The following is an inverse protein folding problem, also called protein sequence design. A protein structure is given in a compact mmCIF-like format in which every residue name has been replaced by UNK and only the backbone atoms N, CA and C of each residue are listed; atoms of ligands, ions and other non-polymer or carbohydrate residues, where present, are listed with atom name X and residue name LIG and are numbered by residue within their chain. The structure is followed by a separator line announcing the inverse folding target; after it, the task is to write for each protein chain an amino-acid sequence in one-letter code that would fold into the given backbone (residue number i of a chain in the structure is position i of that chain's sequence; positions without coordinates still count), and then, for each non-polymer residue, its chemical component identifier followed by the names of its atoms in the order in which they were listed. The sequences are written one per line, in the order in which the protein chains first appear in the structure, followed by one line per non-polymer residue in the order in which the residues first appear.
data_IF_804127220782
#
_entry.id   IF_804127220782
#
_cell.length_a   1.000
_cell.length_b   1.000
_cell.length_c   1.000
_cell.angle_alpha   90.00
_cell.angle_beta   90.00
_cell.angle_gamma   90.00
#
_symmetry.space_group_name_H-M   'P 1'
#
loop_
_entity.id
_entity.type
_entity.pdbx_description
1 polymer ?
#
# COMPACT_ATOMS: atom_id res chain seq x y z
N UNK A 1 -3.26 50.24 74.07
CA UNK A 1 -2.92 49.10 73.48
C UNK A 1 -3.45 48.26 71.93
N UNK A 2 -4.52 48.19 71.97
CA UNK A 2 -4.99 47.42 70.68
C UNK A 2 -4.69 48.37 69.18
N UNK A 3 -4.12 49.20 68.93
CA UNK A 3 -4.55 49.97 67.48
C UNK A 3 -3.05 49.36 66.90
N UNK A 4 -2.16 49.15 67.30
CA UNK A 4 -0.86 48.72 66.77
C UNK A 4 -1.16 47.05 66.14
N UNK A 5 -1.36 46.07 67.20
CA UNK A 5 -1.87 44.71 66.81
C UNK A 5 -2.84 44.53 66.19
N UNK A 6 -3.82 45.62 65.75
CA UNK A 6 -4.65 45.41 64.90
C UNK A 6 -4.35 45.61 63.51
N UNK A 7 -3.58 46.57 63.26
CA UNK A 7 -2.48 46.99 61.61
C UNK A 7 -1.55 46.08 61.83
N UNK A 8 -0.98 45.33 62.37
CA UNK A 8 0.04 43.92 62.19
C UNK A 8 -0.80 43.31 61.93
N UNK A 9 -2.28 42.86 62.33
CA UNK A 9 -2.97 41.83 61.69
C UNK A 9 -3.56 42.08 60.44
N UNK A 10 -3.95 42.98 60.20
CA UNK A 10 -4.03 43.60 58.50
C UNK A 10 -3.21 43.35 57.49
N UNK A 11 -1.55 44.34 57.89
CA UNK A 11 -0.65 44.08 57.12
C UNK A 11 0.04 42.50 56.73
N UNK A 12 -0.21 41.16 57.87
CA UNK A 12 -0.04 39.97 58.28
C UNK A 12 -1.37 39.48 56.71
N UNK A 13 -2.81 39.87 56.90
CA UNK A 13 -3.77 39.78 56.14
C UNK A 13 -3.31 39.63 54.53
N UNK A 14 -2.77 41.43 54.52
CA UNK A 14 -2.55 42.04 53.36
C UNK A 14 -1.28 40.89 52.76
N UNK A 15 -0.64 40.88 53.26
CA UNK A 15 0.42 39.92 52.89
C UNK A 15 0.33 38.66 52.43
N UNK A 16 -0.61 38.06 53.45
CA UNK A 16 -1.39 36.63 52.79
C UNK A 16 -1.94 36.53 51.63
N UNK A 17 -3.14 37.37 51.73
CA UNK A 17 -3.88 37.89 50.48
C UNK A 17 -2.83 37.86 49.00
N UNK A 18 -2.13 39.14 48.91
CA UNK A 18 -1.21 39.08 47.98
C UNK A 18 -0.49 37.96 47.42
N UNK A 19 0.39 37.07 48.85
CA UNK A 19 1.32 36.26 48.31
C UNK A 19 0.12 34.76 47.95
N UNK A 20 -1.13 34.44 48.25
CA UNK A 20 -2.31 33.54 47.57
C UNK A 20 -2.32 33.72 46.41
N UNK A 21 -2.96 35.34 46.00
CA UNK A 21 -3.28 35.59 44.90
C UNK A 21 -2.11 35.23 43.49
N UNK A 22 -0.42 35.90 44.07
CA UNK A 22 0.27 35.65 43.09
C UNK A 22 0.78 34.19 42.84
N UNK A 23 0.22 33.11 43.72
CA UNK A 23 0.69 31.75 43.69
C UNK A 23 -0.67 31.35 43.02
N UNK A 24 -2.22 31.35 43.07
CA UNK A 24 -2.85 31.46 42.23
C UNK A 24 -2.99 31.54 40.79
N UNK A 25 -2.26 33.00 40.42
CA UNK A 25 -1.92 33.46 39.07
C UNK A 25 -0.51 32.68 38.65
N UNK A 26 0.07 32.18 39.43
CA UNK A 26 1.43 31.50 38.69
C UNK A 26 0.89 30.14 38.67
N UNK A 27 -0.14 29.40 39.22
CA UNK A 27 -0.82 28.18 38.56
C UNK A 27 -1.60 28.26 37.88
N UNK A 28 -2.14 29.16 37.71
CA UNK A 28 -3.19 29.44 36.24
C UNK A 28 -2.75 29.34 35.33
N UNK A 29 -1.76 30.64 35.07
CA UNK A 29 -0.67 30.31 33.84
C UNK A 29 0.23 29.18 33.42
N UNK A 30 0.61 28.59 34.49
CA UNK A 30 0.81 26.81 34.26
C UNK A 30 -0.56 26.52 33.58
N UNK A 31 -1.17 26.15 34.14
CA UNK A 31 -2.65 25.25 33.57
C UNK A 31 -3.02 25.56 32.43
N UNK A 32 -3.00 27.13 32.06
CA UNK A 32 -3.20 27.57 30.66
C UNK A 32 -2.23 27.57 29.62
N UNK A 33 -0.91 27.23 29.94
CA UNK A 33 0.12 27.02 29.30
C UNK A 33 -0.04 25.24 28.79
N UNK A 34 0.06 24.57 30.10
CA UNK A 34 -0.23 23.06 29.24
C UNK A 34 -1.37 22.32 28.61
N UNK A 35 -2.79 23.51 29.18
CA UNK A 35 -3.90 23.37 28.24
C UNK A 35 -3.48 23.42 26.47
N UNK A 36 -3.06 24.76 26.29
CA UNK A 36 -2.63 24.96 25.15
C UNK A 36 -2.02 24.31 24.31
N UNK A 37 -0.96 23.83 25.12
CA UNK A 37 0.07 22.52 24.67
C UNK A 37 -0.74 21.36 24.19
N UNK A 38 -1.27 20.89 25.03
CA UNK A 38 -2.42 20.01 24.59
C UNK A 38 -3.12 20.24 23.66
N UNK A 39 -3.74 21.26 24.01
CA UNK A 39 -4.90 21.67 22.33
C UNK A 39 -3.91 21.34 20.97
N UNK A 40 -2.85 22.32 21.20
CA UNK A 40 -1.75 22.05 19.57
C UNK A 40 -1.27 20.33 19.54
N UNK A 41 -1.13 19.64 20.19
CA UNK A 41 -0.64 18.22 19.86
C UNK A 41 -2.33 17.92 19.92
N UNK A 42 -2.76 17.98 20.39
CA UNK A 42 -5.02 17.51 19.63
C UNK A 42 -4.87 17.71 18.48
N UNK A 43 -4.88 18.95 18.38
CA UNK A 43 -4.73 19.85 16.74
C UNK A 43 -3.92 19.12 15.68
N UNK A 44 -2.77 18.58 16.03
CA UNK A 44 -1.65 18.23 15.03
C UNK A 44 -1.93 16.88 14.72
N UNK A 45 -2.43 16.23 15.89
CA UNK A 45 -2.93 14.43 15.61
C UNK A 45 -4.31 14.45 14.92
N UNK A 46 -4.78 15.23 14.94
CA UNK A 46 -6.38 15.79 13.89
C UNK A 46 -5.90 15.67 12.91
N UNK A 47 -4.98 16.78 12.62
CA UNK A 47 -4.67 16.80 11.40
C UNK A 47 -3.82 15.75 10.58
N UNK A 48 -3.28 14.97 11.44
CA UNK A 48 -2.22 14.10 10.72
C UNK A 48 -3.77 13.02 10.87
N UNK A 49 -4.43 12.77 11.18
CA UNK A 49 -5.55 11.62 11.32
C UNK A 49 -6.12 12.40 9.78
N UNK A 50 -6.64 13.12 9.56
CA UNK A 50 -7.78 13.47 8.59
C UNK A 50 -7.08 13.37 7.19
N UNK A 51 -5.22 13.31 6.86
CA UNK A 51 -4.42 13.61 5.74
C UNK A 51 -3.73 12.34 5.71
N UNK A 52 -4.32 11.10 7.01
CA UNK A 52 -3.41 9.86 6.73
C UNK A 52 -4.50 9.25 5.47
N UNK A 53 -4.09 8.80 4.49
CA UNK A 53 -4.75 7.84 3.69
C UNK A 53 -4.62 6.74 4.32
N UNK A 54 -6.30 6.14 4.69
CA UNK A 54 -6.27 4.89 5.17
C UNK A 54 -5.66 3.54 4.33
N UNK A 55 -4.40 3.47 4.61
CA UNK A 55 -3.54 2.38 4.02
C UNK A 55 -4.11 1.36 4.98
N UNK A 56 -4.64 0.21 4.69
CA UNK A 56 -4.40 -0.93 5.54
C UNK A 56 -3.48 -1.13 6.03
N UNK A 57 -2.83 -2.05 6.76
CA UNK A 57 -1.77 -2.72 7.26
C UNK A 57 -1.29 -3.23 6.13
N UNK A 58 -0.06 -3.57 5.31
CA UNK A 58 0.48 -4.66 4.69
C UNK A 58 0.34 -4.09 2.82
N UNK A 59 -0.30 -2.62 2.64
CA UNK A 59 -0.35 -2.39 1.50
C UNK A 59 1.13 -2.13 0.84
N UNK A 60 1.00 -1.82 -0.88
CA UNK A 60 2.32 -1.30 -1.38
C UNK A 60 2.45 0.18 -1.11
N UNK A 61 3.38 0.84 -1.08
CA UNK A 61 3.66 2.76 -0.54
C UNK A 61 2.80 3.30 -2.12
N UNK A 62 1.95 4.26 -1.57
CA UNK A 62 1.38 5.22 -1.79
C UNK A 62 0.00 4.52 -2.61
N UNK A 63 -0.31 3.18 -1.92
CA UNK A 63 -1.80 2.68 -2.15
C UNK A 63 -3.09 3.28 -1.62
N UNK A 64 -3.92 3.50 -2.43
CA UNK A 64 -5.28 4.45 -1.80
C UNK A 64 -5.64 3.65 -0.91
N UNK A 65 -6.98 3.78 -0.27
CA UNK A 65 -7.81 2.99 0.58
C UNK A 65 -8.11 1.54 0.07
N UNK A 66 -7.65 0.34 0.62
CA UNK A 66 -8.46 -1.13 0.39
C UNK A 66 -10.33 -0.58 0.36
N UNK A 67 -10.19 -1.68 -0.55
CA UNK A 67 -11.82 -1.56 -1.61
C UNK A 67 -12.09 -0.18 -2.40
N UNK A 68 -11.16 0.68 -1.97
CA UNK A 68 -11.21 2.07 -3.04
C UNK A 68 -11.50 2.07 -4.62
N UNK A 69 -10.89 0.63 -5.68
CA UNK A 69 -11.09 0.37 -6.03
C UNK A 69 -11.48 -1.42 -6.64
N UNK A 70 -11.85 -1.78 -7.77
CA UNK A 70 -12.41 -3.81 -7.81
C UNK A 70 -12.01 -3.66 -8.87
N UNK A 71 -10.88 -4.16 -9.87
CA UNK A 71 -10.60 -4.40 -11.05
C UNK A 71 -9.94 -5.95 -11.42
N UNK A 72 -10.22 -6.83 -12.30
CA UNK A 72 -9.90 -8.02 -13.02
C UNK A 72 -9.28 -7.94 -14.08
N UNK A 73 -8.40 -8.44 -14.15
CA UNK A 73 -7.18 -8.92 -15.45
C UNK A 73 -7.17 -9.81 -15.88
N UNK A 74 -7.19 -10.80 -17.01
CA UNK A 74 -6.70 -11.88 -17.16
C UNK A 74 -4.98 -11.98 -17.60
N UNK A 75 -4.22 -12.77 -17.08
CA UNK A 75 -2.93 -13.23 -17.15
C UNK A 75 -2.74 -14.63 -17.76
N UNK A 76 -1.67 -14.55 -18.50
CA UNK A 76 -1.15 -15.88 -19.12
C UNK A 76 0.40 -15.65 -19.17
N UNK A 77 1.41 -16.35 -18.72
CA UNK A 77 2.50 -16.95 -17.99
C UNK A 77 3.06 -17.90 -18.56
N UNK A 78 3.66 -17.76 -19.84
CA UNK A 78 4.59 -19.11 -20.89
C UNK A 78 6.22 -18.79 -20.99
N UNK A 79 6.76 -20.24 -20.39
CA UNK A 79 8.27 -20.25 -20.16
C UNK A 79 8.15 -21.77 -20.78
N UNK A 80 9.49 -21.34 -21.73
CA UNK A 80 9.28 -22.04 -22.97
C UNK A 80 7.68 -22.88 -23.22
N UNK A 81 6.95 -22.32 -23.45
CA UNK A 81 5.92 -22.71 -24.29
C UNK A 81 4.74 -23.25 -23.15
N UNK A 82 5.13 -23.44 -22.05
CA UNK A 82 4.60 -24.13 -20.66
C UNK A 82 4.27 -23.19 -20.18
N UNK A 83 2.44 -23.30 -19.75
CA UNK A 83 1.93 -22.28 -18.56
C UNK A 83 1.99 -22.68 -17.35
N UNK A 84 2.47 -21.42 -16.90
CA UNK A 84 2.72 -21.44 -15.21
C UNK A 84 1.46 -21.37 -14.67
N UNK A 85 1.31 -21.86 -13.74
CA UNK A 85 -0.49 -22.41 -13.17
C UNK A 85 -0.36 -21.49 -11.64
N UNK A 86 -0.99 -20.31 -11.59
CA UNK A 86 -1.50 -19.65 -10.34
C UNK A 86 -2.43 -20.55 -9.33
N UNK A 87 -3.08 -21.33 -10.23
CA UNK A 87 -4.17 -22.39 -9.40
C UNK A 87 -3.85 -22.84 -7.71
N UNK A 88 -2.36 -22.94 -7.59
CA UNK A 88 -2.37 -23.71 -6.73
C UNK A 88 -1.97 -23.13 -4.83
N UNK A 89 -2.28 -23.29 -4.17
CA UNK A 89 -2.45 -22.78 -2.50
C UNK A 89 -1.19 -22.08 -2.29
N UNK A 90 -0.18 -21.85 -2.78
CA UNK A 90 0.83 -21.19 -2.97
C UNK A 90 0.84 -19.91 -3.41
N UNK A 91 -0.38 -19.61 -4.42
CA UNK A 91 -0.54 -18.51 -5.17
C UNK A 91 -1.53 -17.36 -4.81
N UNK A 92 -2.62 -18.38 -3.87
CA UNK A 92 -4.09 -17.91 -3.82
C UNK A 92 -3.91 -17.14 -2.74
N UNK A 93 -4.74 -15.53 -2.30
CA UNK A 93 -4.97 -14.98 -1.53
C UNK A 93 -3.42 -14.40 -0.73
N UNK A 94 -2.35 -13.89 -1.21
CA UNK A 94 -0.99 -13.60 -0.86
C UNK A 94 -0.93 -12.24 -0.38
N UNK A 95 -1.86 -11.71 -0.66
CA UNK A 95 -2.41 -10.29 -0.06
C UNK A 95 -3.59 -9.85 -0.16
N UNK A 96 -4.31 -8.91 0.16
CA UNK A 96 -5.53 -8.27 0.27
C UNK A 96 -5.89 -7.31 -0.61
N UNK A 97 -4.72 -6.79 -0.92
CA UNK A 97 -4.63 -5.73 -1.90
C UNK A 97 -4.58 -6.02 -3.75
N UNK A 98 -4.26 -7.12 -4.03
CA UNK A 98 -4.07 -7.39 -5.12
C UNK A 98 -3.62 -9.26 -4.87
N UNK A 99 -4.69 -9.91 -5.65
CA UNK A 99 -4.36 -11.63 -5.84
C UNK A 99 -4.92 -12.24 -6.55
N UNK A 100 -4.21 -13.93 -7.07
CA UNK A 100 -5.67 -15.02 -7.13
C UNK A 100 -6.39 -15.49 -6.02
N UNK A 101 -7.81 -15.56 -6.53
CA UNK A 101 -8.44 -16.33 -5.45
C UNK A 101 -9.64 -17.58 -6.29
N UNK A 102 -9.96 -18.40 -5.73
CA UNK A 102 -10.91 -19.37 -5.80
C UNK A 102 -10.27 -20.75 -6.66
N UNK A 103 -9.46 -20.89 -6.28
CA UNK A 103 -7.79 -21.83 -7.51
C UNK A 103 -8.48 -21.44 -8.78
N UNK A 104 -9.00 -20.34 -8.89
CA UNK A 104 -8.14 -19.66 -10.42
C UNK A 104 -7.10 -19.01 -10.59
N UNK A 105 -6.45 -19.15 -11.42
CA UNK A 105 -4.90 -18.91 -11.41
C UNK A 105 -4.63 -17.82 -12.79
N UNK A 106 -5.88 -18.12 -13.31
CA UNK A 106 -5.79 -16.73 -14.35
C UNK A 106 -6.16 -15.26 -14.51
N UNK A 107 -7.23 -15.20 -13.61
CA UNK A 107 -7.95 -13.97 -13.02
C UNK A 107 -6.91 -13.32 -11.68
N UNK A 108 -6.24 -11.93 -12.33
CA UNK A 108 -5.79 -11.39 -10.98
C UNK A 108 -7.03 -10.35 -10.45
N UNK A 109 -7.83 -10.57 -9.33
CA UNK A 109 -7.83 -9.80 -8.47
C UNK A 109 -7.54 -8.56 -7.86
N UNK A 110 -7.66 -7.16 -8.14
CA UNK A 110 -7.02 -6.04 -7.83
C UNK A 110 -8.00 -5.45 -6.60
N UNK A 111 -7.94 -4.86 -5.62
CA UNK A 111 -8.87 -3.98 -4.75
C UNK A 111 -8.59 -2.47 -3.97
N UNK A 112 -7.62 -1.98 -4.43
CA UNK A 112 -7.15 -0.55 -4.24
C UNK A 112 -6.53 -0.12 -5.53
N UNK A 113 -6.35 1.39 -5.43
CA UNK A 113 -5.87 2.37 -6.38
C UNK A 113 -4.44 2.32 -5.98
N UNK A 114 -3.57 2.47 -6.63
CA UNK A 114 -2.35 2.44 -6.86
C UNK A 114 -1.50 1.05 -6.23
N UNK A 115 -1.70 -0.14 -6.71
CA UNK A 115 -1.53 -1.50 -6.32
C UNK A 115 -1.06 -2.03 -7.58
N UNK A 116 0.35 -2.08 -8.23
CA UNK A 116 0.67 -2.66 -9.47
C UNK A 116 0.91 -4.18 -9.86
N UNK A 117 1.35 -4.27 -10.59
CA UNK A 117 1.61 -6.08 -10.86
C UNK A 117 2.92 -6.22 -10.48
N UNK A 118 4.29 -5.20 -10.47
CA UNK A 118 5.38 -5.71 -9.56
C UNK A 118 4.75 -6.31 -7.98
N UNK A 119 4.35 -5.66 -7.38
CA UNK A 119 3.62 -5.79 -5.95
C UNK A 119 2.65 -6.99 -6.04
N UNK A 120 2.24 -7.48 -7.15
CA UNK A 120 1.72 -8.90 -7.14
C UNK A 120 2.72 -9.68 -7.09
N UNK A 121 3.61 -9.67 -8.07
CA UNK A 121 4.72 -10.71 -8.26
C UNK A 121 5.65 -11.07 -7.07
N UNK A 122 5.83 -9.65 -6.12
CA UNK A 122 6.06 -10.05 -4.87
C UNK A 122 5.99 -10.69 -4.07
N UNK A 123 4.39 -10.04 -3.82
CA UNK A 123 3.97 -10.94 -2.63
C UNK A 123 3.36 -12.69 -3.21
N UNK A 124 3.94 -12.83 -3.77
CA UNK A 124 3.98 -14.37 -4.45
C UNK A 124 5.50 -15.01 -4.53
N UNK A 125 6.25 -13.96 -3.76
CA UNK A 125 7.98 -14.57 -3.93
C UNK A 125 8.47 -14.90 -5.36
N UNK A 126 7.66 -14.31 -6.59
CA UNK A 126 8.18 -14.42 -7.96
C UNK A 126 9.18 -13.27 -7.95
N UNK A 127 10.20 -13.44 -8.45
CA UNK A 127 10.94 -12.26 -9.10
C UNK A 127 11.14 -11.52 -10.36
N UNK A 128 10.28 -10.56 -10.38
CA UNK A 128 10.37 -10.06 -11.56
C UNK A 128 10.81 -8.42 -12.41
N UNK A 129 12.16 -8.88 -13.34
CA UNK A 129 12.41 -7.75 -13.90
C UNK A 129 12.38 -7.29 -15.36
N UNK A 130 12.65 -6.44 -16.18
CA UNK A 130 12.89 -6.16 -17.49
C UNK A 130 13.32 -6.90 -18.18
N UNK A 131 14.24 -7.98 -17.46
CA UNK A 131 15.13 -9.14 -18.14
C UNK A 131 15.21 -10.35 -17.63
N UNK A 132 14.43 -10.89 -16.23
CA UNK A 132 14.18 -11.58 -15.71
C UNK A 132 13.28 -12.14 -14.77
N UNK A 133 12.63 -13.24 -15.36
CA UNK A 133 11.77 -13.97 -13.98
C UNK A 133 12.21 -15.01 -13.55
N UNK A 134 11.82 -15.18 -11.83
CA UNK A 134 12.57 -15.58 -11.01
C UNK A 134 11.51 -16.32 -10.45
N UNK A 135 11.62 -17.90 -9.86
CA UNK A 135 10.11 -18.34 -9.42
C UNK A 135 11.15 -18.18 -8.40
N UNK A 136 9.62 -18.81 -7.17
CA UNK A 136 9.75 -18.67 -5.40
C UNK A 136 11.24 -19.50 -5.19
N UNK A 137 11.53 -20.79 -5.83
CA UNK A 137 12.50 -21.77 -5.76
C UNK A 137 13.89 -21.22 -6.51
N UNK A 138 14.28 -19.86 -6.55
CA UNK A 138 15.14 -19.58 -6.99
C UNK A 138 15.68 -19.89 -8.52
N UNK A 139 14.82 -20.64 -9.12
CA UNK A 139 15.40 -21.08 -11.04
C UNK A 139 14.95 -19.67 -11.46
N UNK A 140 15.88 -19.48 -12.38
CA UNK A 140 15.85 -17.96 -13.55
C UNK A 140 15.69 -17.98 -14.80
N UNK A 141 14.76 -17.49 -15.29
CA UNK A 141 14.79 -16.93 -17.08
C UNK A 141 14.77 -16.09 -17.02
N UNK A 142 15.90 -15.61 -17.66
CA UNK A 142 16.91 -13.95 -18.18
C UNK A 142 17.20 -14.47 -19.34
N UNK A 143 16.96 -13.48 -20.12
CA UNK A 143 16.89 -12.66 -21.26
C UNK A 143 17.91 -12.79 -22.14
N UNK A 144 18.26 -13.53 -23.12
CA UNK A 144 20.28 -13.61 -23.76
C UNK A 144 19.96 -13.40 -24.93
N UNK A 145 21.35 -14.55 -25.97
CA UNK A 145 20.87 -14.36 -27.01
C UNK A 145 20.04 -15.32 -27.81
N UNK A 146 19.50 -16.18 -26.94
CA UNK A 146 18.93 -17.52 -27.65
C UNK A 146 17.84 -17.15 -27.06
N UNK A 147 17.28 -16.62 -25.91
CA UNK A 147 15.66 -16.62 -25.31
C UNK A 147 15.51 -15.15 -24.45
N UNK A 148 14.52 -14.83 -24.76
CA UNK A 148 13.93 -13.41 -24.45
C UNK A 148 12.62 -13.09 -23.60
N UNK A 149 12.79 -12.34 -23.09
CA UNK A 149 11.51 -11.95 -21.58
C UNK A 149 11.03 -11.17 -22.62
N UNK A 150 9.67 -11.45 -22.75
CA UNK A 150 8.20 -10.34 -23.37
C UNK A 150 7.36 -10.06 -22.42
N UNK A 151 6.70 -8.81 -22.90
CA UNK A 151 5.57 -8.37 -21.69
C UNK A 151 4.68 -8.15 -22.67
N UNK A 152 3.15 -8.52 -22.77
CA UNK A 152 2.29 -7.54 -23.27
C UNK A 152 1.32 -7.51 -22.21
N UNK A 153 0.55 -6.07 -22.61
CA UNK A 153 -0.85 -5.93 -22.04
C UNK A 153 -1.69 -5.42 -23.69
N UNK A 154 -3.09 -6.19 -23.49
CA UNK A 154 -3.72 -5.67 -24.35
C UNK A 154 -3.42 -6.06 -25.87
N UNK A 155 -2.75 -7.02 -25.79
CA UNK A 155 -1.88 -7.43 -27.00
C UNK A 155 -0.64 -6.20 -27.78
N UNK A 156 -0.55 -5.20 -26.81
CA UNK A 156 0.45 -4.53 -26.92
C UNK A 156 1.64 -4.79 -26.63
N UNK A 157 3.53 -4.50 -26.89
CA UNK A 157 4.00 -5.04 -26.49
C UNK A 157 4.99 -4.30 -26.00
N UNK A 158 5.26 -4.26 -24.23
CA UNK A 158 5.66 -3.49 -23.38
C UNK A 158 6.74 -3.98 -22.93
N UNK A 159 7.86 -2.40 -22.68
CA UNK A 159 9.15 -3.60 -21.98
C UNK A 159 9.24 -3.73 -20.66
N UNK A 160 7.69 -3.47 -20.26
CA UNK A 160 8.15 -4.10 -18.44
C UNK A 160 6.70 -3.45 -17.87
N UNK A 161 6.14 -4.27 -16.90
CA UNK A 161 4.90 -4.35 -16.52
C UNK A 161 5.00 -4.17 -15.19
N UNK A 162 5.99 -3.85 -14.12
CA UNK A 162 6.22 -4.31 -13.00
C UNK A 162 5.45 -2.75 -12.32
N UNK A 163 5.42 -1.47 -12.99
CA UNK A 163 4.63 -0.02 -12.42
C UNK A 163 3.57 0.00 -13.22
N UNK A 164 2.79 -1.03 -13.78
CA UNK A 164 1.62 -1.32 -15.04
C UNK A 164 0.59 -1.80 -13.44
N UNK A 165 -0.08 -0.53 -13.16
CA UNK A 165 -2.01 -0.71 -12.55
C UNK A 165 -2.43 -1.20 -13.20
N UNK A 166 -3.44 -2.65 -13.20
CA UNK A 166 -4.09 -2.90 -14.50
C UNK A 166 -6.23 -2.40 -13.76
N UNK A 167 -6.27 -2.56 -15.00
CA UNK A 167 -7.77 -1.99 -15.42
C UNK A 167 -8.71 -3.26 -15.44
N UNK A 168 -10.20 -2.71 -15.22
CA UNK A 168 -10.98 -4.00 -15.79
C UNK A 168 -11.08 -4.36 -16.81
N UNK A 169 -10.86 -5.77 -17.27
CA UNK A 169 -10.57 -6.46 -18.21
C UNK A 169 -9.59 -6.53 -18.77
N UNK A 170 -8.26 -5.74 -18.26
CA UNK A 170 -7.14 -5.96 -18.85
C UNK A 170 -7.04 -7.84 -19.43
N UNK A 171 -5.76 -7.78 -20.08
CA UNK A 171 -4.75 -9.03 -20.59
C UNK A 171 -3.55 -8.31 -20.64
N UNK A 172 -2.76 -9.44 -19.54
CA UNK A 172 -1.21 -9.59 -19.33
C UNK A 172 -1.15 -10.69 -20.07
N UNK A 173 -0.05 -10.48 -21.17
CA UNK A 173 0.99 -11.90 -21.52
C UNK A 173 2.39 -11.87 -21.08
N UNK A 174 2.83 -12.85 -20.41
CA UNK A 174 4.43 -12.72 -20.05
C UNK A 174 4.81 -14.47 -20.56
N UNK A 175 5.90 -14.06 -21.93
CA UNK A 175 6.72 -14.99 -22.48
C UNK A 175 7.99 -14.91 -21.98
N UNK A 176 8.56 -15.84 -21.72
CA UNK A 176 9.92 -16.39 -21.75
C UNK A 176 10.17 -17.75 -22.94
N UNK A 177 11.29 -17.48 -23.70
CA UNK A 177 11.69 -18.43 -24.55
C UNK A 177 11.78 -17.58 -26.28
N UNK A 178 11.95 -18.39 -27.16
CA UNK A 178 12.12 -18.48 -28.40
C UNK A 178 10.68 -18.18 -29.19
N UNK A 179 10.12 -18.44 -28.97
CA UNK A 179 8.65 -18.00 -28.91
C UNK A 179 8.64 -17.10 -30.57
N UNK A 180 8.12 -17.92 -31.89
CA UNK A 180 8.06 -17.01 -33.06
C UNK A 180 6.51 -16.01 -33.41
N UNK A 181 6.55 -14.81 -33.25
CA UNK A 181 5.26 -13.75 -33.63
C UNK A 181 4.32 -14.70 -33.67
N UNK A 182 3.83 -15.60 -34.61
CA UNK A 182 2.49 -16.65 -34.97
C UNK A 182 2.19 -16.99 -33.60
N UNK A 183 3.70 -17.79 -32.69
CA UNK A 183 3.23 -18.43 -31.37
C UNK A 183 2.81 -17.32 -30.17
N UNK A 184 3.28 -16.33 -30.17
CA UNK A 184 3.11 -15.28 -29.54
C UNK A 184 1.36 -15.05 -30.21
N UNK A 185 1.03 -15.04 -31.52
CA UNK A 185 -0.26 -14.16 -31.51
C UNK A 185 -1.33 -15.66 -31.32
N UNK A 186 -0.96 -16.66 -31.10
CA UNK A 186 -1.71 -17.85 -30.71
C UNK A 186 -1.96 -17.33 -28.95
N UNK A 187 -1.39 -17.46 -28.58
CA UNK A 187 -0.99 -17.25 -27.16
C UNK A 187 -2.12 -15.69 -26.63
N UNK A 188 -1.92 -14.97 -27.28
CA UNK A 188 -2.65 -13.23 -27.00
C UNK A 188 -4.20 -13.80 -27.33
N UNK A 189 -4.69 -14.62 -28.43
CA UNK A 189 -6.24 -15.26 -29.03
C UNK A 189 -6.27 -15.96 -27.45
N UNK A 190 -5.54 -16.95 -26.90
CA UNK A 190 -5.74 -17.86 -25.78
C UNK A 190 -6.08 -16.80 -24.45
N UNK A 191 -4.87 -15.78 -24.32
CA UNK A 191 -5.66 -14.78 -23.10
C UNK A 191 -6.96 -13.91 -23.44
N UNK A 192 -7.33 -13.21 -24.92
CA UNK A 192 -8.27 -12.88 -24.97
C UNK A 192 -9.63 -14.06 -24.85
N UNK A 193 -9.62 -15.06 -25.07
CA UNK A 193 -10.25 -15.89 -24.59
C UNK A 193 -10.97 -16.37 -23.20
N UNK A 194 -9.86 -16.12 -22.57
CA UNK A 194 -10.01 -16.05 -21.15
C UNK A 194 -11.34 -15.78 -20.09
N UNK A 195 -12.12 -16.21 -19.92
CA UNK A 195 -13.00 -15.95 -19.10
C UNK A 195 -12.47 -15.52 -17.41
N UNK A 196 -12.55 -14.17 -17.55
CA UNK A 196 -12.70 -13.67 -15.67
C UNK A 196 -13.79 -13.83 -14.73
N UNK A 197 -12.93 -14.48 -13.92
CA UNK A 197 -14.02 -14.95 -12.18
C UNK A 197 -14.01 -13.48 -11.85
N UNK A 198 -15.26 -13.21 -11.44
CA UNK A 198 -15.17 -11.67 -10.62
C UNK A 198 -16.01 -11.82 -9.72
#
# INVERSE_FOLDING_TARGET
MGRKERREREVKRENYATKHSAAKKKETLIAIGVLAIIAVIVGYAGYLFLNMTETAPGGPENAGALGSEHSHAAILVKIFGDTFEFSGPAFQIKSSWIHFEGRDGSTIHKHATGVDLGYLFETLAIGLDDQCYIFPDGKQFCSNEDYELKFFINGEQVPDIREYEIVEDDRVLIVYGAETPEEIEAYLLQLDNQVLVK
#
